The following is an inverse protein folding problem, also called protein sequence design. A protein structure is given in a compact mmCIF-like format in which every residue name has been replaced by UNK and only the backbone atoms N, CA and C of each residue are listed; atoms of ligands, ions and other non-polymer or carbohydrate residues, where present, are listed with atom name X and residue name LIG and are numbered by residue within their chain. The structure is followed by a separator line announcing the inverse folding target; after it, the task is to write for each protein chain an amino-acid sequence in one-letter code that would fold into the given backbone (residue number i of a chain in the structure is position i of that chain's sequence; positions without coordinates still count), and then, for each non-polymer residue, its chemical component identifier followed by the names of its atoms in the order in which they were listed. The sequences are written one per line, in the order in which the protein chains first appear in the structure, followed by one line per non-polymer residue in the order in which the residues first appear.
data_IF_505852046827
#
_entry.id   IF_505852046827
#
_cell.length_a   1.000
_cell.length_b   1.000
_cell.length_c   1.000
_cell.angle_alpha   90.00
_cell.angle_beta   90.00
_cell.angle_gamma   90.00
#
_symmetry.space_group_name_H-M   'P 1'
#
loop_
_entity.id
_entity.type
_entity.pdbx_description
1 polymer ?
#
# COMPACT_ATOMS: atom_id res chain seq x y z
N UNK A 1 -13.97 28.12 1.92
CA UNK A 1 -14.19 26.92 1.96
C UNK A 1 -12.94 26.49 1.18
N UNK A 2 -12.29 25.74 1.02
CA UNK A 2 -11.39 24.49 0.26
C UNK A 2 -10.42 23.81 1.09
N UNK A 3 -10.69 23.02 1.91
CA UNK A 3 -9.24 22.51 2.75
C UNK A 3 -9.44 21.21 1.24
N UNK A 4 -8.46 21.44 0.83
CA UNK A 4 -7.82 19.98 -0.50
C UNK A 4 -6.51 19.39 0.56
N UNK A 5 -7.07 18.48 0.94
CA UNK A 5 -6.19 17.09 1.84
C UNK A 5 -4.92 16.92 0.76
N UNK A 6 -3.92 17.59 1.15
CA UNK A 6 -2.71 17.27 0.10
C UNK A 6 -2.49 16.07 0.14
N UNK A 7 -2.02 15.41 -1.47
CA UNK A 7 -1.61 13.74 -1.34
C UNK A 7 -0.51 13.24 -0.07
N UNK A 8 -0.89 13.02 0.57
CA UNK A 8 -0.41 11.67 1.48
C UNK A 8 0.99 11.29 1.18
N UNK A 9 2.14 12.55 1.45
CA UNK A 9 3.48 11.50 1.30
C UNK A 9 3.35 10.00 2.70
N UNK A 10 4.07 8.85 2.57
CA UNK A 10 4.04 8.00 3.64
C UNK A 10 4.69 8.18 4.64
N UNK A 11 4.01 8.12 6.00
CA UNK A 11 4.68 8.31 7.14
C UNK A 11 4.47 6.55 7.81
N UNK A 12 5.96 6.52 8.88
CA UNK A 12 6.40 5.20 9.00
C UNK A 12 5.83 4.47 10.24
N UNK A 13 4.62 5.52 10.97
CA UNK A 13 4.32 5.14 11.99
C UNK A 13 2.51 5.55 12.01
N UNK A 14 1.74 4.22 11.69
CA UNK A 14 0.16 4.25 11.79
C UNK A 14 -0.53 4.24 10.45
N UNK A 15 0.32 4.24 9.93
CA UNK A 15 -0.42 3.93 8.44
C UNK A 15 -1.01 2.38 8.25
N UNK A 16 -2.40 2.10 8.47
CA UNK A 16 -2.83 0.95 8.05
C UNK A 16 -3.25 0.83 6.63
N UNK A 17 -2.71 -0.10 5.70
CA UNK A 17 -3.58 0.07 4.18
C UNK A 17 -3.90 -0.93 4.45
N UNK A 18 -5.02 -0.51 3.51
CA UNK A 18 -6.11 -1.70 3.12
C UNK A 18 -6.11 -2.19 1.83
N UNK A 19 -6.30 -3.73 1.36
CA UNK A 19 -5.77 -4.61 0.64
C UNK A 19 -7.02 -3.98 -0.58
N UNK A 20 -7.40 -3.78 -1.41
CA UNK A 20 -8.49 -3.33 -2.37
C UNK A 20 -8.85 -4.23 -3.26
N UNK A 21 -7.70 -5.59 -3.67
CA UNK A 21 -8.51 -6.86 -4.55
C UNK A 21 -7.28 -7.74 -3.84
N UNK A 22 -8.30 -8.97 -3.88
CA UNK A 22 -8.28 -10.28 -3.35
C UNK A 22 -6.31 -10.43 -3.67
N UNK A 23 -5.62 -10.90 -3.83
CA UNK A 23 -4.63 -12.16 -4.15
C UNK A 23 -4.89 -13.49 -3.64
N UNK A 24 -5.35 -14.32 -4.39
CA UNK A 24 -5.59 -15.61 -4.33
C UNK A 24 -4.54 -16.65 -3.92
N UNK A 25 -2.97 -16.57 -4.43
CA UNK A 25 -1.99 -17.23 -4.31
C UNK A 25 -1.54 -17.08 -3.09
N UNK A 26 -1.75 -15.96 -1.79
CA UNK A 26 -1.23 -15.48 -0.63
C UNK A 26 -2.64 -15.37 0.11
N UNK A 27 -3.15 -16.27 -0.03
CA UNK A 27 -4.52 -16.17 0.73
C UNK A 27 -4.94 -14.99 1.58
N UNK A 28 -4.78 -13.58 0.98
CA UNK A 28 -5.30 -12.29 1.11
C UNK A 28 -6.88 -11.93 0.63
N UNK A 29 -7.58 -11.93 1.01
CA UNK A 29 -8.83 -10.91 0.89
C UNK A 29 -8.80 -9.53 0.44
N UNK A 30 -9.61 -9.02 -0.33
CA UNK A 30 -9.78 -7.74 0.00
C UNK A 30 -9.87 -6.94 1.17
N UNK A 31 -9.99 -5.97 1.73
CA UNK A 31 -10.10 -5.74 2.90
C UNK A 31 -9.23 -5.93 4.33
N UNK A 32 -7.76 -7.03 3.74
CA UNK A 32 -7.16 -6.95 5.00
C UNK A 32 -6.11 -6.10 4.81
N UNK A 33 -6.36 -5.97 6.07
CA UNK A 33 -5.18 -5.07 6.64
C UNK A 33 -4.08 -4.96 6.66
N UNK A 34 -3.17 -4.30 6.77
CA UNK A 34 -1.87 -4.24 6.73
C UNK A 34 -1.02 -2.78 7.10
N UNK A 35 0.23 -3.69 7.50
CA UNK A 35 1.11 -1.85 8.02
C UNK A 35 2.43 -1.78 6.99
N UNK A 36 3.10 -0.39 6.58
CA UNK A 36 4.13 0.00 6.09
C UNK A 36 5.12 0.00 6.71
N UNK A 37 6.33 -1.23 6.53
CA UNK A 37 7.71 -1.64 6.73
C UNK A 37 8.35 -0.02 6.88
N UNK A 38 8.58 0.30 5.43
CA UNK A 38 9.46 1.06 5.07
C UNK A 38 9.12 2.20 4.12
N UNK A 39 9.78 3.18 3.84
CA UNK A 39 9.63 4.15 2.67
C UNK A 39 10.66 4.81 2.28
N UNK A 40 10.77 4.62 1.14
CA UNK A 40 11.82 4.32 -0.24
C UNK A 40 11.78 5.86 -0.75
N UNK A 41 11.81 6.85 0.15
CA UNK A 41 11.44 8.22 -0.50
C UNK A 41 10.04 8.51 -0.68
N UNK A 42 9.41 9.91 -1.82
CA UNK A 42 8.03 9.66 -1.68
C UNK A 42 6.90 8.76 -2.60
N UNK A 43 7.31 8.04 -2.86
CA UNK A 43 6.68 7.35 -3.87
C UNK A 43 7.09 5.65 -4.11
N UNK A 44 7.94 5.55 -3.02
CA UNK A 44 8.09 4.23 -2.66
C UNK A 44 7.96 3.77 -1.67
N UNK A 45 7.40 2.70 -1.11
CA UNK A 45 6.94 1.96 0.39
C UNK A 45 6.97 0.23 -0.02
N UNK A 46 7.38 -0.21 1.42
CA UNK A 46 7.08 -1.55 1.44
C UNK A 46 6.23 -1.47 2.54
N UNK A 47 5.18 -2.99 2.85
CA UNK A 47 3.94 -3.00 2.24
C UNK A 47 3.87 -4.39 3.33
N UNK A 48 3.47 -5.08 4.61
CA UNK A 48 3.53 -6.09 4.96
C UNK A 48 2.17 -6.82 5.12
N UNK A 49 1.44 -7.38 4.50
CA UNK A 49 0.62 -8.15 4.61
C UNK A 49 0.80 -9.69 5.43
N UNK A 50 -0.10 -9.99 6.20
CA UNK A 50 0.06 -10.90 7.20
C UNK A 50 -1.39 -12.31 6.71
N UNK A 51 -1.47 -12.97 5.87
CA UNK A 51 -2.08 -14.03 5.52
C UNK A 51 -2.52 -15.53 6.66
N UNK A 52 -3.63 -15.61 6.81
CA UNK A 52 -4.81 -16.29 7.84
C UNK A 52 -3.56 -17.37 8.11
N UNK A 53 -2.80 -18.14 7.76
CA UNK A 53 -1.74 -18.99 8.13
C UNK A 53 -0.43 -18.38 8.72
N UNK A 54 0.04 -17.03 9.09
CA UNK A 54 0.90 -16.44 9.47
C UNK A 54 1.80 -16.33 8.61
N UNK A 55 1.90 -16.74 7.03
CA UNK A 55 2.80 -16.73 5.76
C UNK A 55 2.68 -15.05 6.22
N UNK A 56 3.68 -13.92 5.73
CA UNK A 56 4.10 -12.89 5.53
C UNK A 56 4.30 -12.50 3.93
N UNK A 57 3.65 -11.65 3.00
CA UNK A 57 3.66 -10.89 2.14
C UNK A 57 4.35 -10.09 2.20
N UNK A 58 5.67 -9.13 1.83
CA UNK A 58 6.23 -7.90 1.80
C UNK A 58 6.06 -7.19 0.02
N UNK A 59 5.30 -6.42 -0.20
CA UNK A 59 5.11 -5.95 -1.51
C UNK A 59 5.79 -4.42 -1.88
N UNK A 60 6.68 -4.39 -2.28
CA UNK A 60 7.20 -2.95 -2.96
C UNK A 60 6.66 -2.66 -3.62
N UNK A 61 5.59 -1.43 -3.55
CA UNK A 61 4.48 -0.17 -3.81
C UNK A 61 5.41 0.81 -4.36
N UNK A 62 5.02 0.90 -5.31
CA UNK A 62 5.59 2.35 -6.30
C UNK A 62 4.31 2.84 -6.54
N UNK A 63 4.09 4.33 -5.86
CA UNK A 63 2.99 5.31 -6.29
C UNK A 63 3.07 5.57 -7.68
N UNK A 64 2.64 4.71 -8.08
CA UNK A 64 2.34 5.00 -9.41
C UNK A 64 0.88 6.03 -9.93
N UNK A 65 1.69 7.40 -10.00
CA UNK A 65 0.83 8.17 -11.27
C UNK A 65 1.56 7.04 -12.46
N UNK A 66 0.63 6.54 -12.60
CA UNK A 66 0.64 5.57 -14.24
C UNK A 66 0.89 7.28 -14.84
N UNK A 67 1.69 6.93 -15.29
CA UNK A 67 2.52 7.56 -16.71
C UNK A 67 0.76 7.61 -17.77
N UNK A 68 0.12 8.58 -17.33
CA UNK A 68 -0.90 9.02 -18.57
C UNK A 68 0.18 9.55 -19.74
N UNK A 69 1.00 8.41 -20.61
CA UNK A 69 1.48 8.87 -21.57
C UNK A 69 0.17 8.99 -21.98
N UNK A 70 -0.42 10.09 -23.04
CA UNK A 70 -1.06 9.93 -23.79
C UNK A 70 -0.51 10.10 -25.43
N UNK A 71 -0.43 8.82 -26.02
CA UNK A 71 -0.10 8.52 -27.51
C UNK A 71 -1.27 9.23 -28.36
#
# INVERSE_FOLDING_TARGET
MASVANRDTFCQQDRVVELIRDIPEHRLSVSTHSVILDIYGKDECEIEFVGGNGETLALPVLNGQADSEPE
#
